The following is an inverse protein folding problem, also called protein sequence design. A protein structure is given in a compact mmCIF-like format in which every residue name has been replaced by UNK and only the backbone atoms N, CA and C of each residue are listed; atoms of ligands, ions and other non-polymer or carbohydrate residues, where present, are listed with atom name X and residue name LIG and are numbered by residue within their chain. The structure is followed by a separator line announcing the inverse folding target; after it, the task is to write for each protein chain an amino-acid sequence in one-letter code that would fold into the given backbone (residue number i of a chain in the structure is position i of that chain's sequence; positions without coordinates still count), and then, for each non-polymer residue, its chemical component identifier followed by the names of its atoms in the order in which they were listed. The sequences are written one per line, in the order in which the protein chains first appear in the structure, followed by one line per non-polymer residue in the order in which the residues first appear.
data_IF_513586611778
#
_entry.id   IF_513586611778
#
_cell.length_a   1.000
_cell.length_b   1.000
_cell.length_c   1.000
_cell.angle_alpha   90.00
_cell.angle_beta   90.00
_cell.angle_gamma   90.00
#
_symmetry.space_group_name_H-M   'P 1'
#
loop_
_entity.id
_entity.type
_entity.pdbx_description
1 polymer ?
#
# COMPACT_ATOMS: atom_id res chain seq x y z
N UNK A 1 24.43 11.26 2.25
CA UNK A 1 24.51 10.52 1.93
C UNK A 1 23.28 9.37 2.44
N UNK A 2 22.80 9.01 0.95
CA UNK A 2 21.45 8.04 1.16
C UNK A 2 21.55 6.92 1.76
N UNK A 3 20.93 5.81 2.07
CA UNK A 3 21.06 4.54 1.71
C UNK A 3 20.57 3.61 1.00
N UNK A 4 20.23 4.21 0.32
CA UNK A 4 19.15 3.16 -1.11
C UNK A 4 18.38 1.97 -0.59
N UNK A 5 17.87 2.32 0.52
CA UNK A 5 16.98 1.04 1.21
C UNK A 5 15.64 1.37 0.28
N UNK A 6 14.88 0.58 0.04
CA UNK A 6 13.14 0.39 -0.41
C UNK A 6 12.91 0.38 1.15
N UNK A 7 11.19 1.62 0.74
CA UNK A 7 10.81 1.03 2.26
C UNK A 7 9.26 0.83 1.77
N UNK A 8 8.70 0.08 2.56
CA UNK A 8 7.70 -0.82 2.59
C UNK A 8 6.47 -0.19 3.52
N UNK A 9 5.47 0.91 2.97
CA UNK A 9 4.10 0.94 4.48
C UNK A 9 3.37 -0.14 4.73
N UNK A 10 3.52 -0.93 5.74
CA UNK A 10 2.44 -1.98 6.00
C UNK A 10 0.89 -1.52 6.76
N UNK A 11 -0.16 -2.28 6.74
CA UNK A 11 -1.57 -2.23 7.85
C UNK A 11 -2.31 -0.62 6.99
N UNK A 12 -1.87 -0.48 5.74
CA UNK A 12 -2.79 0.90 5.14
C UNK A 12 -4.13 0.22 4.70
N UNK A 13 -5.24 0.90 5.56
CA UNK A 13 -6.34 0.25 5.78
C UNK A 13 -7.23 1.36 5.09
N UNK A 14 -7.07 2.74 4.76
CA UNK A 14 -7.82 3.51 4.11
C UNK A 14 -7.50 4.75 2.99
N UNK A 15 -7.87 5.30 2.15
CA UNK A 15 -7.43 5.74 1.14
C UNK A 15 -7.08 6.87 1.63
N UNK A 16 -6.74 7.79 2.53
CA UNK A 16 -6.53 8.84 3.53
C UNK A 16 -4.89 8.63 3.90
N UNK A 17 -4.96 8.11 4.53
CA UNK A 17 -3.36 6.65 5.24
C UNK A 17 -2.54 6.56 3.85
N UNK A 18 -3.16 6.23 2.59
CA UNK A 18 -2.18 6.07 1.43
C UNK A 18 -1.87 7.16 0.75
N UNK A 19 -2.90 7.95 0.34
CA UNK A 19 -2.83 9.05 0.11
C UNK A 19 -1.52 10.14 0.70
N UNK A 20 -2.00 10.06 1.95
CA UNK A 20 -0.53 10.74 2.58
C UNK A 20 0.43 10.22 2.27
N UNK A 21 0.53 9.40 2.83
CA UNK A 21 2.26 8.18 3.14
C UNK A 21 2.31 8.47 1.36
N UNK A 22 2.12 7.99 -0.06
CA UNK A 22 2.27 8.24 -1.05
C UNK A 22 2.78 9.85 -1.67
N UNK A 23 2.04 11.09 -0.76
CA UNK A 23 2.62 12.25 -0.66
C UNK A 23 3.59 12.33 -0.29
N UNK A 24 4.37 11.83 0.88
CA UNK A 24 5.12 11.85 1.44
C UNK A 24 6.34 11.08 0.61
N UNK A 25 6.41 10.17 -0.33
CA UNK A 25 7.36 9.66 -1.04
C UNK A 25 7.26 8.24 -0.78
N UNK A 26 6.70 7.34 -0.40
CA UNK A 26 6.12 5.96 -0.17
C UNK A 26 5.79 5.72 -1.45
N UNK A 27 6.05 4.70 -2.16
CA UNK A 27 5.97 3.92 -3.35
C UNK A 27 5.46 2.76 -3.10
N UNK A 28 6.00 2.18 -2.04
CA UNK A 28 5.22 0.52 -1.97
C UNK A 28 4.32 0.29 -0.31
N UNK A 29 3.11 -0.09 -0.86
CA UNK A 29 2.05 -0.86 0.06
C UNK A 29 1.36 -1.81 0.19
N UNK A 30 1.00 -2.44 1.89
CA UNK A 30 0.54 -3.64 2.00
C UNK A 30 -0.48 -3.13 3.06
N UNK A 31 -1.49 -3.35 2.64
CA UNK A 31 -2.90 -3.25 3.59
C UNK A 31 -4.11 -3.58 2.91
N UNK A 32 -5.43 -3.53 4.03
CA UNK A 32 -6.16 -4.74 3.50
C UNK A 32 -7.25 -3.11 2.50
N UNK A 33 -6.83 -2.07 2.54
CA UNK A 33 -6.72 -1.02 1.65
C UNK A 33 -6.99 -1.73 0.17
N UNK A 34 -5.73 -2.56 0.07
CA UNK A 34 -5.74 -2.62 -1.65
C UNK A 34 -5.60 -4.13 -1.51
N UNK A 35 -5.32 -4.92 -0.66
CA UNK A 35 -5.78 -6.69 -0.76
C UNK A 35 -5.83 -7.21 0.75
N UNK A 36 -6.82 -8.03 0.92
CA UNK A 36 -6.95 -8.81 1.93
C UNK A 36 -6.46 -10.03 2.03
N UNK A 37 -4.99 -10.56 3.07
CA UNK A 37 -4.85 -12.14 2.85
C UNK A 37 -5.68 -13.46 2.32
N UNK A 38 -5.30 -14.50 1.68
CA UNK A 38 -5.98 -15.22 1.26
C UNK A 38 -5.18 -16.33 1.20
N UNK A 39 -6.00 -17.01 2.14
CA UNK A 39 -5.30 -18.68 2.40
C UNK A 39 -5.33 -19.66 0.63
N UNK A 40 -4.22 -20.11 0.39
CA UNK A 40 -4.11 -20.93 -0.28
C UNK A 40 -4.67 -20.15 -2.18
N UNK A 41 -3.83 -18.88 -2.14
CA UNK A 41 -4.23 -18.42 -2.98
C UNK A 41 -3.46 -16.58 -3.26
N UNK A 42 -3.60 -16.08 -4.13
CA UNK A 42 -3.32 -15.19 -4.53
C UNK A 42 -4.28 -13.92 -4.34
N UNK A 43 -4.49 -12.77 -3.54
CA UNK A 43 -6.01 -12.30 -3.63
C UNK A 43 -5.84 -10.96 -4.85
N UNK A 44 -6.43 -10.61 -5.26
CA UNK A 44 -7.07 -9.52 -5.94
C UNK A 44 -6.84 -8.25 -5.92
N UNK A 45 -5.97 -7.42 -6.28
CA UNK A 45 -5.86 -6.11 -6.18
C UNK A 45 -6.97 -5.19 -6.14
N UNK A 46 -7.69 -4.37 -5.46
CA UNK A 46 -8.19 -3.63 -5.35
C UNK A 46 -7.75 -2.30 -5.20
N UNK A 47 -7.67 -1.19 -6.83
CA UNK A 47 -6.97 -0.08 -6.84
C UNK A 47 -8.23 1.16 -6.31
N UNK A 48 -7.76 1.86 -5.42
CA UNK A 48 -8.52 3.14 -5.16
C UNK A 48 -8.62 3.96 -6.39
N UNK A 49 -9.14 3.54 -7.12
CA UNK A 49 -9.28 4.88 -8.44
C UNK A 49 -10.24 5.61 -8.11
N UNK A 50 -9.92 6.94 -8.49
CA UNK A 50 -10.84 8.01 -8.71
C UNK A 50 -12.11 7.93 -9.75
N UNK A 51 -13.06 7.78 -9.54
CA UNK A 51 -14.11 7.76 -10.12
C UNK A 51 -14.50 9.31 -10.56
#
# INVERSE_FOLDING_TARGET
TSLEIQVSAMGVATPEEWMWLESAGIEMFQGDLFAKAKLNGIPSIAWPEKK
#
